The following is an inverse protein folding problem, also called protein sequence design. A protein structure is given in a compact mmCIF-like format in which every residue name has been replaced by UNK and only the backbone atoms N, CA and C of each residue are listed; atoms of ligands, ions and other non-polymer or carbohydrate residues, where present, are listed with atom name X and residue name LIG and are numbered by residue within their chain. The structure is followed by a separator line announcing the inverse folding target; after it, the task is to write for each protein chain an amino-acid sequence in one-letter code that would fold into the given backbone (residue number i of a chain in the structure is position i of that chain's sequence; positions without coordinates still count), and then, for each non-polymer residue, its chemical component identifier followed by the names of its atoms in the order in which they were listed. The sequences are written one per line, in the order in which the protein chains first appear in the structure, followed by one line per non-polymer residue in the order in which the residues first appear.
data_IF_880649460008
#
_entry.id   IF_880649460008
#
_cell.length_a   1.000
_cell.length_b   1.000
_cell.length_c   1.000
_cell.angle_alpha   90.00
_cell.angle_beta   90.00
_cell.angle_gamma   90.00
#
_symmetry.space_group_name_H-M   'P 1'
#
loop_
_entity.id
_entity.type
_entity.pdbx_description
1 polymer ?
#
# COMPACT_ATOMS: atom_id res chain seq x y z
N UNK A 1 21.78 -25.90 2.33
CA UNK A 1 21.02 -25.34 3.13
C UNK A 1 21.36 -23.80 3.18
N UNK A 2 20.98 -23.01 2.64
CA UNK A 2 20.61 -22.11 2.15
C UNK A 2 19.19 -21.36 3.02
N UNK A 3 19.16 -20.62 3.81
CA UNK A 3 17.83 -19.98 4.01
C UNK A 3 17.88 -18.60 3.80
N UNK A 4 17.20 -18.28 2.63
CA UNK A 4 16.91 -16.82 1.93
C UNK A 4 15.26 -16.47 2.66
N UNK A 5 15.33 -15.19 2.81
CA UNK A 5 14.29 -14.28 3.38
C UNK A 5 13.95 -12.94 2.24
N UNK A 6 12.60 -12.89 1.33
CA UNK A 6 12.65 -12.09 0.27
C UNK A 6 11.16 -11.38 0.81
N UNK A 7 10.91 -9.45 0.95
CA UNK A 7 9.58 -9.20 0.58
C UNK A 7 8.97 -8.88 -0.87
N UNK A 8 8.02 -9.21 -1.15
CA UNK A 8 7.21 -9.05 -2.59
C UNK A 8 6.08 -8.13 -2.19
N UNK A 9 5.73 -7.05 -3.07
CA UNK A 9 4.36 -6.58 -2.81
C UNK A 9 3.61 -6.91 -3.75
N UNK A 10 2.95 -8.42 -2.97
CA UNK A 10 1.88 -9.42 -4.05
C UNK A 10 0.77 -8.83 -4.17
N UNK A 11 0.17 -7.70 -3.92
CA UNK A 11 -0.68 -7.06 -3.86
C UNK A 11 -1.03 -5.55 -3.79
N UNK A 12 -1.52 -5.02 -4.84
CA UNK A 12 -1.79 -3.71 -4.94
C UNK A 12 -3.07 -2.88 -5.05
N UNK A 13 -4.39 -2.53 -4.38
CA UNK A 13 -5.16 -2.64 -5.20
C UNK A 13 -6.00 -1.07 -4.66
N UNK A 14 -6.63 -0.44 -5.57
CA UNK A 14 -7.29 1.22 -5.57
C UNK A 14 -8.49 0.93 -5.45
N UNK A 15 -9.30 0.98 -3.68
CA UNK A 15 -10.67 1.04 -3.79
C UNK A 15 -11.29 2.44 -3.27
N UNK A 16 -12.25 2.41 -3.59
CA UNK A 16 -13.21 3.25 -2.61
C UNK A 16 -13.23 4.63 -3.41
N UNK A 17 -13.81 5.92 -3.34
CA UNK A 17 -14.32 6.91 -3.78
C UNK A 17 -13.10 7.46 -3.55
N UNK A 18 -11.89 7.69 -2.19
CA UNK A 18 -11.12 8.56 -1.95
C UNK A 18 -9.59 7.81 -2.83
N UNK A 19 -10.11 7.02 -3.28
CA UNK A 19 -9.03 5.86 -4.08
C UNK A 19 -7.52 5.58 -2.66
N UNK A 20 -8.47 4.70 -2.00
CA UNK A 20 -7.38 4.32 -0.73
C UNK A 20 -6.75 3.21 -1.59
N UNK A 21 -5.14 3.08 -1.54
CA UNK A 21 -4.53 2.32 -2.40
C UNK A 21 -3.91 1.34 -0.97
N UNK A 22 -4.62 0.41 -1.12
CA UNK A 22 -4.33 -0.93 -0.22
C UNK A 22 -2.88 -2.47 -0.64
N UNK A 23 -2.08 -2.34 0.08
CA UNK A 23 -0.67 -2.88 -0.33
C UNK A 23 -0.64 -4.29 0.46
N UNK A 24 -0.38 -5.22 -0.03
CA UNK A 24 -0.42 -6.34 0.84
C UNK A 24 1.79 -7.04 0.78
N UNK A 25 2.31 -6.44 2.05
CA UNK A 25 3.83 -7.15 1.30
C UNK A 25 3.40 -8.96 2.02
N UNK A 26 4.43 -9.62 1.10
CA UNK A 26 4.50 -11.02 1.14
C UNK A 26 5.84 -11.21 1.69
N UNK A 27 6.73 -11.76 3.02
CA UNK A 27 7.72 -12.06 3.66
C UNK A 27 7.52 -13.70 2.79
N UNK A 28 8.50 -14.16 2.16
CA UNK A 28 8.55 -15.29 1.81
C UNK A 28 10.07 -15.89 2.45
N UNK A 29 10.15 -16.86 2.95
CA UNK A 29 11.04 -17.86 3.41
C UNK A 29 11.34 -19.20 2.37
N UNK A 30 12.83 -19.10 1.81
CA UNK A 30 12.98 -20.35 1.01
C UNK A 30 13.93 -21.03 1.69
N UNK A 31 13.98 -22.85 1.80
CA UNK A 31 15.48 -23.12 1.85
C UNK A 31 15.44 -24.20 0.77
N UNK A 32 17.01 -23.60 0.10
CA UNK A 32 17.58 -24.75 -1.01
C UNK A 32 16.23 -24.49 -1.71
N UNK A 33 15.82 -22.80 -2.20
CA UNK A 33 14.91 -22.88 -3.42
C UNK A 33 13.46 -23.27 -3.00
N UNK A 34 13.22 -23.89 -2.14
CA UNK A 34 11.57 -24.66 -1.66
C UNK A 34 11.43 -23.57 -0.33
N UNK A 35 9.85 -22.62 -1.21
CA UNK A 35 9.30 -21.73 -0.06
C UNK A 35 8.87 -23.03 1.39
N UNK A 36 8.91 -22.34 2.42
CA UNK A 36 8.83 -23.20 3.38
C UNK A 36 8.10 -21.91 4.25
N UNK A 37 7.74 -21.35 3.78
CA UNK A 37 6.69 -20.04 5.07
C UNK A 37 6.84 -18.88 3.93
N UNK A 38 5.46 -18.35 4.13
CA UNK A 38 4.83 -17.62 3.29
C UNK A 38 3.91 -16.39 4.78
N UNK A 39 4.07 -15.51 5.39
CA UNK A 39 3.16 -14.09 5.87
C UNK A 39 2.65 -13.34 5.18
N UNK A 40 2.14 -12.69 5.29
CA UNK A 40 1.12 -11.28 4.63
C UNK A 40 1.67 -10.31 5.63
N UNK A 41 1.74 -9.19 5.49
CA UNK A 41 1.45 -7.31 5.97
C UNK A 41 0.51 -7.13 4.84
N UNK A 42 -0.69 -6.15 5.82
CA UNK A 42 -0.96 -5.24 4.94
C UNK A 42 -0.95 -3.80 5.11
N UNK A 43 -0.73 -2.71 4.47
CA UNK A 43 -1.49 -1.38 4.91
C UNK A 43 -2.35 -0.98 4.11
N UNK A 44 -2.88 0.41 4.18
CA UNK A 44 -3.54 1.41 3.60
C UNK A 44 -2.83 2.77 3.34
N UNK A 45 -2.68 3.31 2.38
CA UNK A 45 -2.26 4.62 1.94
C UNK A 45 -3.37 5.64 1.22
N UNK A 46 -3.71 6.95 2.15
CA UNK A 46 -4.59 7.79 1.57
C UNK A 46 -3.86 8.66 1.23
N UNK A 47 -5.15 9.72 0.36
CA UNK A 47 -4.48 10.66 -0.42
C UNK A 47 -3.45 11.59 0.35
N UNK A 48 -3.32 11.86 1.71
CA UNK A 48 -2.70 12.83 2.20
C UNK A 48 -1.60 11.73 3.59
N UNK A 49 -1.21 10.82 2.72
CA UNK A 49 -0.13 10.01 3.64
C UNK A 49 1.44 10.55 2.34
N UNK A 50 2.65 10.32 3.66
CA UNK A 50 3.42 10.41 2.84
C UNK A 50 4.19 9.05 3.13
N UNK A 51 4.57 9.43 1.16
CA UNK A 51 5.01 7.88 0.28
C UNK A 51 6.26 8.01 0.25
N UNK A 52 7.35 9.18 0.41
CA UNK A 52 8.44 8.61 0.43
C UNK A 52 9.21 7.65 0.30
N UNK A 53 8.77 6.88 1.41
CA UNK A 53 9.27 5.64 1.70
C UNK A 53 9.23 4.48 1.14
N UNK A 54 7.94 4.55 0.26
CA UNK A 54 7.42 3.31 -0.56
C UNK A 54 8.32 3.40 -1.99
N UNK A 55 8.19 1.73 -2.53
CA UNK A 55 8.78 1.74 -3.87
C UNK A 55 8.47 2.54 -4.44
N UNK A 56 9.08 2.85 -5.46
CA UNK A 56 8.74 3.16 -7.28
C UNK A 56 7.41 2.93 -7.42
N UNK A 57 6.53 2.01 -7.78
CA UNK A 57 5.39 0.84 -8.16
C UNK A 57 4.84 2.09 -7.56
N UNK A 58 4.97 1.61 -6.02
CA UNK A 58 3.41 2.24 -5.29
C UNK A 58 3.23 4.08 -5.30
N UNK A 59 4.33 4.45 -5.44
CA UNK A 59 4.70 6.08 -5.29
C UNK A 59 4.22 6.09 -6.61
N UNK A 60 4.05 5.85 -8.05
CA UNK A 60 3.64 5.90 -9.47
C UNK A 60 1.73 5.96 -8.98
N UNK A 61 1.60 4.37 -8.10
CA UNK A 61 -0.02 4.19 -8.48
C UNK A 61 -0.67 5.58 -7.63
N UNK A 62 0.00 5.45 -6.49
CA UNK A 62 -0.64 6.74 -5.74
C UNK A 62 -0.46 7.81 -6.38
N UNK A 63 0.32 8.70 -6.96
CA UNK A 63 0.45 10.15 -7.42
C UNK A 63 -0.43 9.73 -8.99
N UNK A 64 -0.64 8.89 -9.42
CA UNK A 64 -1.17 8.48 -10.34
C UNK A 64 -3.32 8.75 -10.10
N UNK A 65 -3.24 8.15 -9.27
CA UNK A 65 -4.65 7.96 -8.49
C UNK A 65 -5.19 8.93 -7.66
N UNK A 66 -4.14 9.89 -7.26
CA UNK A 66 -4.37 10.70 -5.77
C UNK A 66 -4.30 12.46 -6.47
N UNK A 67 -5.48 12.49 -7.89
CA UNK A 67 -5.62 13.86 -8.77
C UNK A 67 -6.14 14.82 -7.16
N UNK A 68 -5.52 16.46 -7.60
CA UNK A 68 -6.25 17.01 -6.36
C UNK A 68 -7.66 17.33 -6.45
N UNK A 69 -8.63 16.49 -7.35
CA UNK A 69 -10.21 16.40 -7.03
C UNK A 69 -10.28 15.10 -5.89
N UNK A 70 -9.46 14.39 -5.93
CA UNK A 70 -9.08 13.46 -5.18
C UNK A 70 -8.71 13.53 -3.33
N UNK A 71 -7.66 14.38 -3.65
CA UNK A 71 -7.16 15.44 -2.33
C UNK A 71 -8.14 15.68 -1.65
N UNK A 72 -8.73 17.37 -2.32
CA UNK A 72 -9.78 17.83 -2.07
C UNK A 72 -10.80 17.33 -1.26
N UNK A 73 -11.34 16.47 -2.31
CA UNK A 73 -12.46 15.28 -1.38
C UNK A 73 -12.03 14.50 -0.27
N UNK A 74 -11.48 14.00 0.11
CA UNK A 74 -10.25 13.62 1.39
C UNK A 74 -10.30 14.20 2.70
N UNK A 75 -9.98 15.41 2.36
CA UNK A 75 -9.88 16.61 3.09
C UNK A 75 -10.93 17.05 3.59
N UNK A 76 -12.12 17.29 2.99
CA UNK A 76 -13.70 17.62 2.79
C UNK A 76 -14.69 16.56 3.77
N UNK A 77 -14.13 15.30 3.44
CA UNK A 77 -14.61 14.31 4.37
C UNK A 77 -13.95 13.87 5.96
N UNK A 78 -12.58 14.11 5.47
CA UNK A 78 -12.19 14.61 6.88
C UNK A 78 -12.26 15.28 7.85
N UNK A 79 -12.34 16.54 7.34
CA UNK A 79 -13.29 17.51 8.25
C UNK A 79 -14.82 17.48 8.64
N UNK A 80 -15.52 17.05 7.79
CA UNK A 80 -16.87 16.65 7.99
C UNK A 80 -17.06 15.61 9.11
N UNK A 81 -15.81 14.64 9.41
CA UNK A 81 -16.16 13.57 10.14
C UNK A 81 -14.96 14.18 11.67
N UNK A 82 -14.68 14.83 11.61
CA UNK A 82 -14.32 15.58 13.06
C UNK A 82 -15.29 16.65 13.60
N UNK A 83 -16.41 17.16 12.86
CA UNK A 83 -17.59 18.09 13.28
C UNK A 83 -18.33 17.42 13.90
N UNK A 84 -18.34 15.85 13.94
CA UNK A 84 -19.33 15.30 14.40
C UNK A 84 -19.52 14.37 15.18
#
# INVERSE_FOLDING_TARGET
MAIERSIEHDKIEVVGQYKAVQVREATVITEDDTEISRSFRRYVLHPDNDITDQTAEIQAICNAVWTDAVKTAWAEFQASQEAA
#
